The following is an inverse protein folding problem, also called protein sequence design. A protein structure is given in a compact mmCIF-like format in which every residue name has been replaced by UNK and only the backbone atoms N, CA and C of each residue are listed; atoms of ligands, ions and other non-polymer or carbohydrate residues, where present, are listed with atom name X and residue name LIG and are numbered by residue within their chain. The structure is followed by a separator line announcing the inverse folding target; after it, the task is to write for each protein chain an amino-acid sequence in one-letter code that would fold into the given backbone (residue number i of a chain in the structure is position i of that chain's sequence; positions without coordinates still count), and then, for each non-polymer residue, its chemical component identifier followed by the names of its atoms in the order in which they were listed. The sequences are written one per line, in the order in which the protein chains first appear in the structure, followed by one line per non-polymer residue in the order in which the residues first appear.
data_IF_113105400303
#
_entry.id   IF_113105400303
#
_cell.length_a   1.000
_cell.length_b   1.000
_cell.length_c   1.000
_cell.angle_alpha   90.00
_cell.angle_beta   90.00
_cell.angle_gamma   90.00
#
_symmetry.space_group_name_H-M   'P 1'
#
loop_
_entity.id
_entity.type
_entity.pdbx_description
1 polymer ?
#
# COMPACT_ATOMS: atom_id res chain seq x y z
N UNK A 1 22.82 -34.62 68.01
CA UNK A 1 21.71 -34.64 67.10
C UNK A 1 21.40 -33.76 66.15
N UNK A 2 22.60 -34.78 65.03
CA UNK A 2 22.22 -33.89 63.99
C UNK A 2 21.09 -34.34 63.03
N UNK A 3 20.36 -33.39 62.84
CA UNK A 3 18.70 -32.86 61.75
C UNK A 3 19.60 -33.31 59.99
N UNK A 4 19.79 -34.46 59.28
CA UNK A 4 19.66 -34.29 58.29
C UNK A 4 18.03 -33.90 57.50
N UNK A 5 18.25 -32.81 56.70
CA UNK A 5 16.96 -32.56 55.87
C UNK A 5 17.33 -33.24 54.94
N UNK A 6 16.61 -34.32 53.58
CA UNK A 6 16.83 -34.37 52.45
C UNK A 6 16.20 -33.20 51.46
N UNK A 7 17.03 -32.83 50.84
CA UNK A 7 16.87 -31.64 49.61
C UNK A 7 15.75 -32.20 48.70
N UNK A 8 14.59 -31.71 48.23
CA UNK A 8 13.96 -32.37 47.14
C UNK A 8 14.25 -31.63 46.32
N UNK A 9 14.57 -32.33 45.14
CA UNK A 9 14.98 -31.25 44.14
C UNK A 9 13.45 -31.19 43.22
N UNK A 10 13.16 -30.07 42.61
CA UNK A 10 12.10 -29.39 42.20
C UNK A 10 11.70 -30.55 40.55
N UNK A 11 10.62 -30.89 40.25
CA UNK A 11 10.03 -31.69 39.00
C UNK A 11 10.90 -31.00 37.95
N UNK A 12 11.36 -31.67 37.39
CA UNK A 12 12.49 -31.81 36.03
C UNK A 12 11.25 -30.95 35.16
N UNK A 13 11.56 -30.22 34.10
CA UNK A 13 10.74 -29.18 33.54
C UNK A 13 10.69 -30.21 32.02
N UNK A 14 9.36 -30.59 31.96
CA UNK A 14 8.66 -30.62 30.63
C UNK A 14 9.63 -30.11 29.63
N UNK A 15 9.81 -30.98 28.48
CA UNK A 15 10.47 -30.37 26.99
C UNK A 15 9.43 -29.82 26.29
N UNK A 16 9.43 -28.21 26.53
CA UNK A 16 8.74 -27.26 25.39
C UNK A 16 8.80 -27.60 24.27
N UNK A 17 7.24 -28.68 23.63
CA UNK A 17 7.54 -29.00 22.03
C UNK A 17 8.47 -27.57 21.34
N UNK A 18 9.22 -28.00 20.73
CA UNK A 18 9.55 -27.25 19.79
C UNK A 18 8.55 -26.80 18.18
N UNK A 19 8.05 -25.97 18.24
CA UNK A 19 6.82 -25.34 17.31
C UNK A 19 7.87 -24.98 15.97
N UNK A 20 7.95 -26.54 15.57
CA UNK A 20 8.87 -26.34 14.30
C UNK A 20 7.88 -25.69 13.14
N UNK A 21 8.13 -24.80 12.41
CA UNK A 21 7.38 -23.90 12.07
C UNK A 21 7.82 -24.54 10.39
N UNK A 22 6.72 -25.30 10.02
CA UNK A 22 6.95 -26.03 8.40
C UNK A 22 6.35 -25.45 7.92
N UNK A 23 6.27 -23.92 7.34
CA UNK A 23 5.58 -23.16 6.03
C UNK A 23 6.75 -22.14 5.82
N UNK A 24 7.69 -21.67 5.58
CA UNK A 24 8.19 -20.99 4.79
C UNK A 24 7.85 -20.66 3.15
N UNK A 25 6.60 -20.12 3.19
CA UNK A 25 5.97 -19.50 1.93
C UNK A 25 6.94 -18.48 1.66
N UNK A 26 8.19 -18.93 0.91
CA UNK A 26 9.21 -17.83 -0.06
C UNK A 26 8.66 -17.02 -1.58
N UNK A 27 7.30 -17.02 -1.33
CA UNK A 27 6.68 -16.63 -2.48
C UNK A 27 6.81 -14.84 -3.01
N UNK A 28 7.47 -14.13 -1.51
CA UNK A 28 7.48 -12.47 -1.78
C UNK A 28 8.75 -12.70 -1.28
N UNK A 29 9.86 -11.80 -1.94
CA UNK A 29 10.88 -11.11 -2.46
C UNK A 29 10.86 -10.28 -1.23
N UNK A 30 12.24 -10.05 -0.45
CA UNK A 30 12.57 -9.34 0.13
C UNK A 30 12.53 -7.54 -0.20
N UNK A 31 11.73 -6.89 0.72
CA UNK A 31 11.59 -5.59 -0.41
C UNK A 31 12.58 -4.93 -0.25
N UNK A 32 14.29 -5.14 0.32
CA UNK A 32 15.32 -4.35 0.35
C UNK A 32 15.21 -2.91 1.32
N UNK A 33 16.01 -2.52 1.22
CA UNK A 33 16.65 -1.54 2.41
C UNK A 33 16.28 0.27 1.54
N UNK A 34 15.79 0.96 2.00
CA UNK A 34 15.45 2.34 2.03
C UNK A 34 15.85 3.21 2.94
N UNK A 35 16.56 3.75 2.28
CA UNK A 35 17.59 5.14 2.31
C UNK A 35 17.07 6.59 2.80
N UNK A 36 15.41 6.83 2.41
CA UNK A 36 14.96 7.99 2.40
C UNK A 36 14.99 8.81 1.55
N UNK A 37 15.12 8.46 0.32
CA UNK A 37 14.71 8.77 -1.23
C UNK A 37 13.47 9.05 -1.53
N UNK A 38 12.70 10.19 -1.40
CA UNK A 38 11.02 10.43 -1.69
C UNK A 38 11.04 9.88 -2.67
N UNK A 39 12.16 10.17 -3.96
CA UNK A 39 11.13 9.38 -5.36
C UNK A 39 10.73 8.19 -5.63
N UNK A 40 11.71 7.14 -4.61
CA UNK A 40 11.67 5.96 -4.70
C UNK A 40 10.69 5.52 -3.64
N UNK A 41 10.23 6.09 -2.44
CA UNK A 41 9.52 5.60 -1.80
C UNK A 41 8.03 4.94 -1.70
N UNK A 42 7.30 5.48 -2.86
CA UNK A 42 6.65 5.23 -3.36
C UNK A 42 6.30 3.61 -3.75
N UNK A 43 7.88 2.80 -4.66
CA UNK A 43 7.88 1.94 -5.36
C UNK A 43 8.20 1.16 -4.03
N UNK A 44 9.63 1.18 -3.46
CA UNK A 44 9.85 0.32 -2.24
C UNK A 44 8.64 0.17 -1.06
N UNK A 45 7.85 1.45 -0.71
CA UNK A 45 6.82 1.18 -0.06
C UNK A 45 5.86 0.01 -0.47
N UNK A 46 5.38 0.24 -1.27
CA UNK A 46 4.57 -1.04 -1.99
C UNK A 46 5.13 -2.36 -1.78
N UNK A 47 6.11 -2.37 -2.37
CA UNK A 47 6.91 -3.67 -1.76
C UNK A 47 7.05 -4.17 -0.49
N UNK A 48 7.33 -3.29 0.15
CA UNK A 48 7.24 -3.77 1.90
C UNK A 48 6.25 -3.81 2.20
N UNK A 49 4.90 -3.45 2.06
CA UNK A 49 3.47 -3.60 2.37
C UNK A 49 2.84 -5.35 1.99
N UNK A 50 3.41 -5.57 0.89
CA UNK A 50 3.11 -6.51 -0.04
C UNK A 50 3.49 -8.25 0.79
N UNK A 51 4.74 -7.71 1.34
CA UNK A 51 6.18 -8.20 2.13
C UNK A 51 5.63 -8.44 3.21
N UNK A 52 5.19 -7.46 4.55
CA UNK A 52 4.61 -7.64 5.86
C UNK A 52 2.89 -8.53 5.80
N UNK A 53 2.34 -8.28 4.52
CA UNK A 53 1.68 -8.80 4.59
C UNK A 53 1.18 -10.59 4.09
N UNK A 54 2.40 -10.65 3.11
CA UNK A 54 2.83 -11.94 3.00
C UNK A 54 3.13 -13.08 4.19
N UNK A 55 3.73 -12.43 4.46
CA UNK A 55 4.59 -12.82 5.79
C UNK A 55 3.81 -12.32 7.63
N UNK A 56 2.43 -12.01 7.33
CA UNK A 56 1.64 -11.70 8.59
C UNK A 56 1.25 -12.79 9.86
N UNK A 57 1.18 -14.27 9.03
CA UNK A 57 1.26 -15.11 9.60
C UNK A 57 2.70 -15.76 10.56
N UNK A 58 3.48 -15.37 9.80
CA UNK A 58 5.32 -15.09 10.54
C UNK A 58 5.57 -14.37 11.72
N UNK A 59 4.78 -13.45 11.77
CA UNK A 59 4.73 -12.54 12.99
C UNK A 59 4.16 -12.78 14.06
N UNK A 60 4.64 -12.83 15.80
CA UNK A 60 4.31 -13.53 16.60
C UNK A 60 3.23 -12.05 17.46
N UNK A 61 3.77 -10.65 17.10
CA UNK A 61 3.42 -9.74 17.93
C UNK A 61 4.02 -8.68 16.82
N UNK A 62 3.85 -7.74 17.44
CA UNK A 62 3.95 -5.82 17.85
C UNK A 62 5.83 -5.76 17.13
N UNK A 63 5.91 -6.17 18.17
CA UNK A 63 7.53 -6.24 17.98
C UNK A 63 8.45 -6.58 16.76
N UNK A 64 7.51 -7.59 16.67
CA UNK A 64 8.09 -8.71 15.21
C UNK A 64 7.86 -7.31 14.21
N UNK A 65 6.81 -7.08 14.08
CA UNK A 65 6.41 -6.55 12.59
C UNK A 65 7.20 -5.57 12.92
N UNK A 66 7.42 -4.66 13.93
CA UNK A 66 7.76 -3.43 13.79
C UNK A 66 9.15 -3.35 13.71
N UNK A 67 10.25 -4.28 14.70
CA UNK A 67 11.81 -4.30 13.86
C UNK A 67 11.87 -5.16 12.66
N UNK A 68 10.90 -5.89 12.35
CA UNK A 68 11.29 -5.78 10.68
C UNK A 68 10.71 -4.97 9.59
N UNK A 69 10.11 -4.07 10.05
CA UNK A 69 9.79 -3.24 9.22
C UNK A 69 11.19 -2.46 9.31
N UNK A 70 11.17 -1.56 10.72
CA UNK A 70 12.43 -0.38 11.30
C UNK A 70 13.77 -1.02 10.41
N UNK A 71 13.72 -2.02 10.55
CA UNK A 71 15.34 -2.55 9.82
C UNK A 71 15.90 -2.74 8.94
N UNK A 72 14.60 -2.42 7.66
CA UNK A 72 14.56 -2.59 6.35
C UNK A 72 14.97 -0.56 6.09
N UNK A 73 14.70 0.02 6.69
CA UNK A 73 14.77 1.51 7.05
C UNK A 73 16.94 1.78 7.28
N UNK A 74 17.36 2.10 6.33
CA UNK A 74 18.75 2.49 6.35
C UNK A 74 19.30 4.16 5.98
N UNK A 75 20.62 3.78 5.43
CA UNK A 75 21.42 4.97 4.96
C UNK A 75 21.52 6.31 6.24
N UNK A 76 21.52 7.26 5.76
CA UNK A 76 21.42 8.47 6.66
C UNK A 76 20.37 8.91 7.12
N UNK A 77 19.20 9.16 6.28
CA UNK A 77 18.05 9.98 6.35
C UNK A 77 16.81 8.90 7.28
N UNK A 78 16.48 7.48 6.55
CA UNK A 78 15.77 6.62 6.83
C UNK A 78 16.23 6.22 8.23
N UNK A 79 17.80 5.43 8.17
CA UNK A 79 18.23 4.78 8.93
C UNK A 79 18.79 5.54 10.53
N UNK A 80 18.43 6.75 10.50
CA UNK A 80 18.49 8.01 11.40
C UNK A 80 17.33 7.75 12.66
N UNK A 81 16.13 7.82 11.34
CA UNK A 81 14.48 7.71 12.09
C UNK A 81 14.79 6.40 12.60
N UNK A 82 14.96 5.11 12.05
CA UNK A 82 14.65 3.56 12.84
C UNK A 82 15.77 3.67 13.90
N UNK A 83 16.50 4.16 13.81
CA UNK A 83 17.69 4.03 15.14
C UNK A 83 16.91 4.92 16.30
N UNK A 84 16.48 6.26 15.88
CA UNK A 84 15.47 6.86 17.04
C UNK A 84 14.51 6.10 17.64
N UNK A 85 13.47 5.35 16.54
CA UNK A 85 12.42 4.90 16.52
C UNK A 85 12.52 3.67 17.34
N UNK A 86 13.57 2.76 17.24
CA UNK A 86 14.00 1.26 18.26
C UNK A 86 14.28 1.55 19.37
N UNK A 87 15.02 2.38 19.27
CA UNK A 87 15.50 3.07 20.74
C UNK A 87 14.29 3.57 22.04
N UNK A 88 13.38 4.86 21.04
CA UNK A 88 12.28 5.01 21.70
C UNK A 88 11.32 3.65 22.45
N UNK A 89 10.81 2.86 21.38
CA UNK A 89 10.34 1.64 21.77
C UNK A 89 11.02 0.41 22.90
N UNK A 90 11.92 0.68 22.55
CA UNK A 90 12.55 -0.27 23.80
C UNK A 90 12.95 0.56 25.29
N UNK A 91 13.07 1.91 24.83
CA UNK A 91 12.44 2.34 26.72
C UNK A 91 11.60 2.63 27.09
N UNK A 92 10.61 2.77 26.17
CA UNK A 92 8.93 2.45 26.59
C UNK A 92 8.52 1.24 27.30
N UNK A 93 8.80 0.34 26.23
CA UNK A 93 8.18 -1.41 26.27
C UNK A 93 7.32 -1.06 25.42
N UNK A 94 6.50 -0.62 24.90
CA UNK A 94 5.51 -0.40 23.87
C UNK A 94 6.18 -0.35 22.36
N UNK A 95 5.46 -1.49 21.67
CA UNK A 95 5.52 -1.44 20.31
C UNK A 95 4.44 -1.06 19.44
N UNK A 96 4.83 -0.27 18.54
CA UNK A 96 3.60 0.25 17.63
C UNK A 96 3.21 -0.84 16.79
N UNK A 97 1.50 -0.59 16.86
CA UNK A 97 0.61 -1.60 15.71
C UNK A 97 1.37 -1.30 14.20
N UNK A 98 1.19 -2.61 13.33
CA UNK A 98 1.55 -2.17 11.73
C UNK A 98 0.45 -0.57 10.99
N UNK A 99 -0.22 -0.27 11.68
CA UNK A 99 -1.59 0.82 11.22
C UNK A 99 -0.74 1.92 11.56
N UNK A 100 -0.79 1.94 13.06
CA UNK A 100 0.54 3.18 13.39
C UNK A 100 1.66 3.92 12.96
N UNK A 101 2.60 2.36 12.66
CA UNK A 101 3.70 2.57 12.26
C UNK A 101 3.95 2.94 10.73
N UNK A 102 2.65 2.27 9.75
CA UNK A 102 2.46 2.95 8.33
C UNK A 102 2.02 4.39 8.16
N UNK A 103 1.38 5.12 9.18
CA UNK A 103 0.71 6.08 9.11
C UNK A 103 2.01 7.34 9.70
N UNK A 104 3.19 6.46 10.67
CA UNK A 104 4.22 7.54 10.77
C UNK A 104 5.15 7.67 9.92
N UNK A 105 5.49 5.94 9.26
CA UNK A 105 6.28 6.32 8.47
C UNK A 105 6.14 7.05 6.61
N UNK A 106 4.23 7.30 6.72
CA UNK A 106 3.99 7.86 5.54
C UNK A 106 4.09 9.22 5.67
N UNK A 107 3.78 9.74 6.83
CA UNK A 107 3.86 11.12 7.56
C UNK A 107 5.53 11.78 7.35
N UNK A 108 6.65 10.72 7.56
CA UNK A 108 7.75 11.12 7.33
C UNK A 108 8.10 11.42 6.04
N UNK A 109 8.13 10.18 5.56
CA UNK A 109 8.80 9.58 3.87
C UNK A 109 7.68 9.94 2.75
N UNK A 110 6.23 10.08 2.96
CA UNK A 110 5.73 10.07 1.48
C UNK A 110 5.69 11.56 1.36
N UNK A 111 5.63 11.38 -0.05
CA UNK A 111 5.91 12.62 -0.97
C UNK A 111 4.37 13.41 -1.26
N UNK A 112 4.58 14.15 -0.28
CA UNK A 112 2.84 14.95 -0.35
C UNK A 112 3.07 15.62 -1.59
N UNK A 113 4.40 16.22 -1.77
CA UNK A 113 4.07 17.53 -3.36
C UNK A 113 3.68 16.01 -4.31
N UNK A 114 3.46 14.40 -4.46
CA UNK A 114 3.42 13.53 -5.87
C UNK A 114 1.98 13.92 -5.82
N UNK A 115 1.03 13.96 -4.81
CA UNK A 115 -0.39 14.25 -4.77
C UNK A 115 -0.84 15.00 -5.29
N UNK A 116 -0.06 16.24 -5.56
CA UNK A 116 -0.44 17.91 -5.34
C UNK A 116 0.22 17.85 -6.72
N UNK A 117 1.38 17.47 -7.42
CA UNK A 117 1.80 17.02 -8.10
C UNK A 117 1.04 16.60 -9.64
N UNK A 118 0.30 15.34 -9.24
CA UNK A 118 -0.69 14.46 -10.03
C UNK A 118 -1.91 15.09 -10.06
N UNK A 119 -2.04 15.94 -9.32
CA UNK A 119 -3.34 17.05 -9.63
C UNK A 119 -3.54 18.04 -9.98
N UNK A 120 -1.79 18.50 -10.42
CA UNK A 120 -2.01 19.70 -10.93
C UNK A 120 -1.31 19.24 -12.61
N UNK A 121 -0.35 18.11 -12.83
CA UNK A 121 -0.83 17.25 -14.00
C UNK A 121 -1.85 17.16 -14.73
N UNK A 122 -2.89 16.30 -14.10
CA UNK A 122 -4.14 15.84 -14.63
C UNK A 122 -4.89 17.46 -15.09
N UNK A 123 -5.25 18.27 -14.57
CA UNK A 123 -5.88 19.70 -14.89
C UNK A 123 -5.22 20.36 -16.13
N UNK A 124 -3.80 19.64 -16.34
CA UNK A 124 -3.44 20.22 -17.65
C UNK A 124 -3.04 19.10 -18.91
N UNK A 125 -3.70 17.95 -18.97
CA UNK A 125 -3.48 16.71 -19.42
C UNK A 125 -4.35 16.41 -20.46
N UNK A 126 -4.20 17.33 -21.55
CA UNK A 126 -5.17 16.74 -22.58
C UNK A 126 -4.70 15.39 -23.57
N UNK A 127 -5.60 15.38 -24.14
CA UNK A 127 -5.60 13.80 -25.13
C UNK A 127 -4.15 13.92 -26.30
N UNK A 128 -4.76 15.47 -27.13
CA UNK A 128 -4.12 16.19 -28.38
C UNK A 128 -4.39 15.02 -29.50
N UNK A 129 -3.27 14.23 -29.91
CA UNK A 129 -3.08 13.47 -30.78
C UNK A 129 -2.80 11.99 -29.91
N UNK A 130 -2.55 12.07 -28.59
CA UNK A 130 -2.18 10.31 -28.10
C UNK A 130 -3.46 10.00 -28.44
N UNK A 131 -2.81 8.46 -28.47
CA UNK A 131 -4.08 7.02 -28.61
C UNK A 131 -4.69 7.21 -27.41
N UNK A 132 -5.70 6.38 -27.78
CA UNK A 132 -6.71 6.93 -26.80
C UNK A 132 -6.09 5.83 -25.77
N UNK A 133 -5.83 4.40 -25.65
CA UNK A 133 -5.68 3.67 -24.68
C UNK A 133 -4.60 4.32 -24.01
N UNK A 134 -3.23 5.14 -24.81
CA UNK A 134 -1.98 5.40 -23.79
C UNK A 134 -2.60 6.29 -22.84
N UNK A 135 -3.42 6.96 -23.45
CA UNK A 135 -4.35 8.46 -22.69
C UNK A 135 -4.96 8.12 -21.41
N UNK A 136 -5.95 6.66 -21.82
CA UNK A 136 -6.42 6.65 -20.65
C UNK A 136 -5.90 5.76 -19.61
N UNK A 137 -4.57 5.17 -19.91
CA UNK A 137 -3.70 4.36 -18.97
C UNK A 137 -2.99 5.39 -18.21
N UNK A 138 -2.53 6.42 -18.58
CA UNK A 138 -1.91 7.84 -18.05
C UNK A 138 -2.73 8.65 -17.41
N UNK A 139 -4.38 8.77 -17.83
CA UNK A 139 -5.36 9.90 -17.08
C UNK A 139 -5.89 9.10 -16.10
N UNK A 140 -6.09 7.39 -16.41
CA UNK A 140 -6.19 6.82 -14.52
C UNK A 140 -4.99 6.80 -13.66
N UNK A 141 -4.21 6.38 -14.30
CA UNK A 141 -2.89 6.64 -13.12
C UNK A 141 -2.60 7.92 -12.34
N UNK A 142 -2.89 8.76 -13.31
CA UNK A 142 -3.00 10.37 -12.44
C UNK A 142 -4.21 10.45 -11.59
N UNK A 143 -5.28 9.72 -12.04
CA UNK A 143 -6.73 10.12 -11.16
C UNK A 143 -6.05 9.08 -9.55
N UNK A 144 -5.70 7.96 -9.86
CA UNK A 144 -5.67 7.40 -9.19
C UNK A 144 -4.21 7.92 -7.60
N UNK A 145 -3.16 8.14 -8.40
CA UNK A 145 -2.22 9.48 -7.88
C UNK A 145 -2.93 10.23 -6.90
N UNK A 146 -3.40 10.99 -7.35
CA UNK A 146 -4.10 12.42 -7.15
C UNK A 146 -5.29 12.30 -6.24
N UNK A 147 -5.30 11.17 -6.08
CA UNK A 147 -7.21 10.92 -5.37
C UNK A 147 -7.82 11.40 -5.49
N UNK A 148 -8.12 11.12 -7.26
CA UNK A 148 -9.90 12.36 -7.61
C UNK A 148 -10.88 11.08 -7.11
N UNK A 149 -12.05 11.95 -7.07
CA UNK A 149 -13.52 10.81 -6.92
C UNK A 149 -14.26 10.85 -8.20
N UNK A 150 -14.76 9.67 -8.39
CA UNK A 150 -15.17 9.26 -9.64
C UNK A 150 -15.69 10.69 -10.50
N UNK A 151 -16.71 11.43 -9.87
CA UNK A 151 -17.53 12.27 -10.28
C UNK A 151 -16.37 13.65 -10.71
N UNK A 152 -15.60 13.82 -10.55
CA UNK A 152 -14.16 15.02 -10.43
C UNK A 152 -13.44 14.49 -11.46
N UNK A 153 -13.16 12.66 -11.62
CA UNK A 153 -12.49 12.07 -12.72
C UNK A 153 -12.99 12.06 -13.65
N UNK A 154 -14.21 11.84 -14.51
CA UNK A 154 -15.26 12.05 -15.51
C UNK A 154 -15.32 13.70 -15.84
N UNK A 155 -15.12 14.46 -15.04
CA UNK A 155 -15.61 16.34 -15.53
C UNK A 155 -14.41 16.35 -16.19
N UNK A 156 -13.18 15.76 -15.47
CA UNK A 156 -11.83 16.17 -15.89
C UNK A 156 -11.42 15.46 -17.52
N UNK A 157 -11.94 14.08 -17.21
CA UNK A 157 -11.57 13.14 -18.73
C UNK A 157 -12.41 13.85 -19.75
N UNK A 158 -13.97 14.42 -19.89
CA UNK A 158 -14.64 14.92 -20.73
C UNK A 158 -14.07 16.22 -20.99
N UNK A 159 -13.69 16.96 -20.47
CA UNK A 159 -12.61 18.65 -20.43
C UNK A 159 -11.25 18.05 -21.44
N UNK A 160 -10.66 16.78 -21.22
CA UNK A 160 -9.05 16.78 -21.67
C UNK A 160 -9.41 15.92 -22.88
N UNK A 161 -9.95 14.73 -23.15
CA UNK A 161 -10.40 14.11 -24.06
C UNK A 161 -10.29 14.82 -25.27
N UNK A 162 -10.39 14.07 -26.57
CA UNK A 162 -10.18 14.58 -28.03
C UNK A 162 -11.46 15.13 -27.82
N UNK A 163 -12.16 16.26 -28.02
CA UNK A 163 -13.64 16.71 -28.39
C UNK A 163 -14.55 16.08 -29.37
N UNK A 164 -13.91 15.33 -30.51
CA UNK A 164 -13.98 14.52 -31.42
C UNK A 164 -15.03 13.14 -30.62
N UNK A 165 -14.20 12.49 -29.78
CA UNK A 165 -14.24 10.90 -29.02
C UNK A 165 -15.18 11.21 -28.43
N UNK A 166 -15.19 12.57 -27.65
CA UNK A 166 -16.39 12.84 -26.79
C UNK A 166 -17.72 13.19 -27.35
N UNK A 167 -17.83 13.77 -28.58
CA UNK A 167 -19.14 13.97 -29.53
C UNK A 167 -19.33 12.18 -29.80
N UNK A 168 -18.31 11.59 -30.65
CA UNK A 168 -18.74 10.24 -30.74
C UNK A 168 -19.62 9.21 -29.58
N UNK A 169 -19.07 9.66 -28.41
CA UNK A 169 -19.57 8.98 -27.67
C UNK A 169 -20.86 9.15 -27.53
N UNK A 170 -20.77 10.48 -27.11
CA UNK A 170 -22.31 10.81 -26.67
C UNK A 170 -23.37 10.44 -28.14
N UNK A 171 -22.92 10.61 -29.30
CA UNK A 171 -23.71 9.81 -30.76
C UNK A 171 -23.95 8.49 -30.50
N UNK A 172 -23.23 7.66 -29.96
CA UNK A 172 -23.50 6.43 -29.86
C UNK A 172 -24.40 5.68 -29.05
N UNK A 173 -24.60 6.56 -27.86
CA UNK A 173 -25.32 6.20 -26.31
C UNK A 173 -26.38 6.90 -26.25
N UNK A 174 -27.00 8.06 -27.48
CA UNK A 174 -28.14 8.16 -28.32
C UNK A 174 -28.73 7.53 -28.91
N UNK A 175 -27.72 6.61 -29.62
CA UNK A 175 -28.13 5.83 -30.44
C UNK A 175 -28.33 4.20 -29.89
N UNK A 176 -27.88 3.69 -28.70
CA UNK A 176 -28.03 3.03 -27.79
C UNK A 176 -29.58 3.14 -26.98
N UNK A 177 -29.59 4.16 -27.00
CA UNK A 177 -31.07 4.68 -26.36
C UNK A 177 -32.34 4.43 -27.16
N UNK A 178 -32.07 4.77 -28.04
CA UNK A 178 -33.04 4.53 -29.44
C UNK A 178 -33.26 2.81 -29.46
N UNK A 179 -32.36 2.39 -30.15
CA UNK A 179 -32.22 0.65 -29.80
C UNK A 179 -33.11 -0.21 -28.68
N UNK A 180 -33.05 0.65 -27.62
CA UNK A 180 -33.20 0.13 -26.50
C UNK A 180 -34.93 -0.14 -26.44
N UNK A 181 -35.09 1.15 -26.52
CA UNK A 181 -36.40 1.82 -26.58
C UNK A 181 -37.64 1.04 -27.80
N UNK A 182 -36.61 0.82 -29.22
CA UNK A 182 -37.53 -0.15 -30.19
C UNK A 182 -37.55 -1.23 -29.71
N UNK A 183 -36.53 -1.94 -29.06
CA UNK A 183 -36.71 -3.43 -28.54
C UNK A 183 -37.79 -3.65 -27.52
N UNK A 184 -37.88 -2.73 -26.57
CA UNK A 184 -38.85 -2.69 -25.79
C UNK A 184 -40.20 -2.57 -25.98
N UNK A 185 -40.86 -1.87 -27.23
CA UNK A 185 -41.66 -1.70 -27.85
C UNK A 185 -41.98 -3.02 -28.26
N UNK A 186 -41.21 -3.92 -29.41
CA UNK A 186 -41.13 -5.10 -29.80
C UNK A 186 -41.75 -6.45 -28.71
N UNK A 187 -40.87 -5.89 -28.15
CA UNK A 187 -40.90 -7.17 -26.39
C UNK A 187 -42.63 -7.07 -26.13
N UNK A 188 -43.51 -5.82 -25.93
CA UNK A 188 -44.63 -5.58 -25.40
C UNK A 188 -45.44 -5.65 -26.89
N UNK A 189 -45.67 -6.48 -27.93
CA UNK A 189 -46.34 -6.65 -29.33
C UNK A 189 -46.88 -8.19 -28.84
#
# INVERSE_FOLDING_TARGET
MLCYTPCTNPPAATPLVEKKFNKKVEVVTDPGAFEGDRAQFTKWWIKLQIWVKANWDAFADNFEVATAVLSRLKGPVAGRYAQVRLQECYTAGVWPTWDDLKKEIEKYFKPQAERDWARQQIRSFKQGNMRTDDYITRFLALSIQGGLRNEHAVELLECNVNPHIAEQIYLQDARNENLALAAEEYILV
#
